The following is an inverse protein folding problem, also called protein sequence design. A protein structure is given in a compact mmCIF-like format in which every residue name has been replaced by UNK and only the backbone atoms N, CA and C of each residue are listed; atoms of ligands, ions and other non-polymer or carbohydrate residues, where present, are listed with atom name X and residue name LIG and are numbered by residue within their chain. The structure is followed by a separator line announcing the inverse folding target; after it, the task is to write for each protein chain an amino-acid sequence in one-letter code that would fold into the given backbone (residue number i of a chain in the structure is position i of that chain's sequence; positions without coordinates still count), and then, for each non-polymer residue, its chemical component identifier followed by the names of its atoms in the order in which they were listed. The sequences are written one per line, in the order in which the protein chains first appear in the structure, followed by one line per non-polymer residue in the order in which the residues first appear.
data_IF_620889645161
#
_entry.id   IF_620889645161
#
_cell.length_a   1.000
_cell.length_b   1.000
_cell.length_c   1.000
_cell.angle_alpha   90.00
_cell.angle_beta   90.00
_cell.angle_gamma   90.00
#
_symmetry.space_group_name_H-M   'P 1'
#
loop_
_entity.id
_entity.type
_entity.pdbx_description
1 polymer ?
#
# COMPACT_ATOMS: atom_id res chain seq x y z
N UNK A 1 -17.81 6.81 -2.67
CA UNK A 1 -16.51 7.98 -2.03
C UNK A 1 -16.34 7.00 -0.25
N UNK A 2 -15.28 6.43 -0.20
CA UNK A 2 -15.57 6.01 1.41
C UNK A 2 -14.44 6.78 1.81
N UNK A 3 -14.88 7.44 3.09
CA UNK A 3 -14.16 8.20 3.71
C UNK A 3 -13.11 7.41 4.83
N UNK A 4 -12.39 6.45 4.69
CA UNK A 4 -11.85 5.30 5.68
C UNK A 4 -10.24 6.51 5.62
N UNK A 5 -10.50 7.29 7.35
CA UNK A 5 -9.44 7.91 7.47
C UNK A 5 -8.12 7.21 8.61
N UNK A 6 -8.91 5.97 8.90
CA UNK A 6 -8.00 5.32 9.68
C UNK A 6 -8.52 3.71 9.52
N UNK A 7 -6.98 3.19 9.36
CA UNK A 7 -7.62 1.77 9.49
C UNK A 7 -7.58 1.23 10.95
N UNK A 8 -8.96 0.80 11.55
CA UNK A 8 -9.35 0.75 12.63
C UNK A 8 -9.37 -0.73 12.94
N UNK A 9 -9.81 -1.17 13.73
CA UNK A 9 -9.64 -2.85 14.30
C UNK A 9 -10.22 -3.82 13.44
N UNK A 10 -11.06 -3.30 13.08
CA UNK A 10 -12.00 -4.58 11.57
C UNK A 10 -10.75 -5.14 11.01
N UNK A 11 -9.65 -4.31 10.44
CA UNK A 11 -8.60 -5.41 9.71
C UNK A 11 -7.59 -6.11 11.02
N UNK A 12 -7.96 -6.19 11.95
CA UNK A 12 -7.14 -6.94 13.16
C UNK A 12 -7.85 -8.13 12.77
N UNK A 13 -9.16 -8.56 12.62
CA UNK A 13 -9.45 -9.64 12.62
C UNK A 13 -9.94 -10.19 11.21
N UNK A 14 -9.79 -9.92 10.35
CA UNK A 14 -9.07 -10.38 8.98
C UNK A 14 -8.15 -10.91 8.60
N UNK A 15 -7.92 -11.93 9.35
CA UNK A 15 -6.19 -13.02 9.83
C UNK A 15 -5.88 -13.68 8.05
N UNK A 16 -7.52 -13.70 7.61
CA UNK A 16 -7.11 -14.76 6.10
C UNK A 16 -7.17 -13.99 5.11
N UNK A 17 -7.00 -12.65 5.19
CA UNK A 17 -7.17 -11.59 4.30
C UNK A 17 -5.91 -11.84 2.88
N UNK A 18 -6.22 -11.84 1.70
CA UNK A 18 -5.56 -11.85 0.33
C UNK A 18 -4.94 -10.89 -0.16
N UNK A 19 -6.26 -10.31 -0.25
CA UNK A 19 -6.22 -8.86 -1.06
C UNK A 19 -6.99 -7.99 -0.52
N UNK A 20 -6.52 -6.61 -0.26
CA UNK A 20 -6.80 -5.74 0.67
C UNK A 20 -6.70 -4.37 -0.81
N UNK A 21 -7.69 -3.71 -0.97
CA UNK A 21 -8.14 -2.61 -1.77
C UNK A 21 -8.41 -1.28 -0.71
N UNK A 22 -7.75 -0.44 -0.97
CA UNK A 22 -8.17 0.40 0.11
C UNK A 22 -7.88 1.76 -0.73
N UNK A 23 -8.13 1.72 -2.22
CA UNK A 23 -7.41 2.88 -3.18
C UNK A 23 -9.13 3.90 -2.93
N UNK A 24 -8.39 5.03 -3.39
CA UNK A 24 -9.56 6.48 -2.99
C UNK A 24 -9.91 6.21 -2.11
N UNK A 25 -9.32 6.34 -0.99
CA UNK A 25 -9.63 6.67 0.08
C UNK A 25 -8.92 8.16 0.49
N UNK A 26 -9.22 8.09 1.59
CA UNK A 26 -8.58 9.75 2.59
C UNK A 26 -7.50 9.59 3.45
N UNK A 27 -7.09 7.82 3.63
CA UNK A 27 -5.94 7.76 4.09
C UNK A 27 -4.49 8.52 4.49
N UNK A 28 -4.36 9.42 5.77
CA UNK A 28 -2.94 10.28 6.06
C UNK A 28 -2.13 9.36 6.39
N UNK A 29 -2.15 8.47 7.32
CA UNK A 29 -0.96 7.70 8.04
C UNK A 29 -1.28 6.44 8.08
N UNK A 30 -0.15 5.28 8.00
CA UNK A 30 -0.37 3.93 8.72
C UNK A 30 1.08 3.90 9.83
N UNK A 31 0.26 3.46 10.77
CA UNK A 31 0.94 2.98 12.25
C UNK A 31 1.81 1.78 11.82
N UNK A 32 2.54 1.65 12.88
CA UNK A 32 3.57 0.81 12.93
C UNK A 32 2.17 -0.31 13.46
N UNK A 33 2.28 -1.65 13.07
CA UNK A 33 1.71 -2.95 13.03
C UNK A 33 0.22 -2.89 12.93
N UNK A 34 0.31 -1.57 12.42
CA UNK A 34 -1.72 -1.69 11.50
C UNK A 34 -1.89 -3.07 11.20
N UNK A 35 -0.95 -3.52 10.06
CA UNK A 35 -1.19 -4.98 9.63
C UNK A 35 -0.65 -6.48 9.93
N UNK A 36 -0.46 -5.98 11.62
CA UNK A 36 0.34 -7.17 12.47
C UNK A 36 -0.62 -8.37 12.19
N UNK A 37 -1.75 -8.41 11.97
CA UNK A 37 -2.72 -10.02 12.02
C UNK A 37 -2.87 -10.23 10.34
N UNK A 38 -2.43 -9.38 9.52
CA UNK A 38 -2.55 -9.95 7.58
C UNK A 38 -1.87 -10.38 7.47
N UNK A 39 -0.81 -11.68 8.02
CA UNK A 39 -0.22 -12.41 7.21
C UNK A 39 0.03 -13.43 5.85
N UNK A 40 -1.67 -13.55 5.71
CA UNK A 40 -1.55 -14.07 4.40
C UNK A 40 -1.73 -13.00 3.54
N UNK A 41 -2.16 -11.40 3.63
CA UNK A 41 -2.45 -10.53 2.63
C UNK A 41 -0.78 -10.65 1.46
N UNK A 42 -1.22 -10.80 -0.05
CA UNK A 42 -0.36 -11.30 -0.91
C UNK A 42 -0.53 -9.40 -1.76
N UNK A 43 -1.70 -8.81 -1.76
CA UNK A 43 -2.53 -7.56 -2.83
C UNK A 43 -2.68 -6.81 -1.69
N UNK A 44 -1.77 -5.37 -1.54
CA UNK A 44 -2.48 -4.17 -1.09
C UNK A 44 -2.58 -2.87 -2.07
N UNK A 45 -3.77 -2.50 -2.54
CA UNK A 45 -3.66 -1.31 -3.21
C UNK A 45 -3.92 -0.41 -2.35
N UNK A 46 -3.67 0.46 -2.21
CA UNK A 46 -3.43 2.10 -1.34
C UNK A 46 -3.29 3.46 -2.69
N UNK A 47 -3.68 2.97 -3.73
CA UNK A 47 -3.48 4.02 -4.75
C UNK A 47 -4.30 5.28 -4.72
N UNK A 48 -4.49 6.50 -4.48
CA UNK A 48 -5.10 7.85 -5.02
C UNK A 48 -5.63 7.99 -3.16
N UNK A 49 -4.59 7.34 -2.18
CA UNK A 49 -5.02 8.07 -0.71
C UNK A 49 -4.23 9.32 -0.55
N UNK A 50 -4.27 9.64 0.39
CA UNK A 50 -3.31 11.22 1.38
C UNK A 50 -1.86 10.46 1.71
N UNK A 51 -1.91 9.08 2.03
CA UNK A 51 -0.81 8.89 2.80
C UNK A 51 0.55 9.79 2.51
N UNK A 52 1.14 10.45 3.93
CA UNK A 52 1.74 11.92 4.35
C UNK A 52 2.77 10.80 5.11
N UNK A 53 2.52 9.93 5.88
CA UNK A 53 3.51 8.44 6.83
C UNK A 53 3.09 7.70 6.46
N UNK A 54 4.28 6.57 6.49
CA UNK A 54 4.20 5.56 7.03
C UNK A 54 4.85 5.00 7.98
N UNK A 55 4.59 4.12 9.03
CA UNK A 55 5.57 3.65 10.13
C UNK A 55 6.89 2.26 8.98
N UNK A 56 7.86 2.38 9.66
CA UNK A 56 9.26 1.67 9.69
C UNK A 56 8.59 0.20 9.83
N UNK A 57 7.55 -0.14 10.65
CA UNK A 57 7.81 -1.32 10.70
C UNK A 57 5.88 -1.97 10.26
N UNK A 58 5.62 -1.31 9.82
CA UNK A 58 4.06 -1.36 9.81
C UNK A 58 3.82 -2.60 8.32
N UNK A 59 4.59 -2.75 7.53
CA UNK A 59 4.70 -3.95 6.61
C UNK A 59 4.88 -5.49 7.15
N UNK A 60 5.93 -5.20 8.09
CA UNK A 60 6.92 -5.97 8.91
C UNK A 60 6.35 -7.52 9.07
N UNK A 61 5.32 -7.87 9.31
CA UNK A 61 4.18 -9.05 9.99
C UNK A 61 3.89 -9.45 8.14
N UNK A 62 3.67 -9.02 6.60
CA UNK A 62 3.00 -9.16 5.60
C UNK A 62 4.06 -10.32 4.91
N UNK A 63 4.23 -11.50 5.55
CA UNK A 63 5.23 -12.33 4.90
C UNK A 63 4.81 -13.02 3.65
N UNK A 64 3.73 -12.62 3.43
CA UNK A 64 3.00 -13.11 1.99
C UNK A 64 2.69 -12.46 0.73
N UNK A 65 2.95 -10.68 1.50
CA UNK A 65 3.20 -10.06 0.16
C UNK A 65 3.64 -9.54 -0.83
N UNK A 66 3.24 -9.76 -2.10
CA UNK A 66 4.07 -10.17 -3.59
C UNK A 66 3.70 -8.60 -4.05
N UNK A 67 3.01 -8.15 -3.67
CA UNK A 67 2.27 -6.78 -4.79
C UNK A 67 1.88 -5.30 -3.79
N UNK A 68 2.36 -4.15 -3.20
CA UNK A 68 2.21 -2.84 -3.09
C UNK A 68 1.91 -2.10 -4.11
N UNK A 69 1.03 -1.47 -3.91
CA UNK A 69 0.75 -0.12 -4.93
C UNK A 69 0.47 1.05 -3.43
N UNK A 70 1.24 1.91 -3.84
CA UNK A 70 0.59 3.51 -3.50
C UNK A 70 0.95 4.63 -4.37
N UNK A 71 0.58 4.07 -5.03
CA UNK A 71 1.09 5.56 -6.23
C UNK A 71 -0.17 6.45 -5.88
N UNK A 72 0.08 7.82 -6.38
CA UNK A 72 -1.27 8.80 -6.05
C UNK A 72 -0.86 9.12 -4.68
N UNK A 73 -0.09 8.73 -4.01
CA UNK A 73 0.03 9.20 -2.41
C UNK A 73 1.37 10.64 -2.11
N UNK A 74 0.59 11.35 -0.79
CA UNK A 74 1.74 12.16 -0.62
C UNK A 74 2.86 11.99 0.31
N UNK A 75 3.12 11.03 0.14
CA UNK A 75 4.70 10.00 0.44
C UNK A 75 6.09 10.89 0.35
N UNK A 76 6.36 12.10 1.20
CA UNK A 76 7.74 12.37 1.72
C UNK A 76 8.93 12.00 1.26
N UNK A 77 8.99 10.49 2.25
CA UNK A 77 9.95 9.77 2.39
C UNK A 77 9.89 8.44 2.06
N UNK A 78 10.35 7.42 1.81
CA UNK A 78 10.14 6.07 1.94
C UNK A 78 11.33 5.24 2.69
N UNK A 79 10.60 5.88 4.59
CA UNK A 79 11.51 5.37 5.28
C UNK A 79 11.40 4.28 5.79
N UNK A 80 10.37 3.66 5.37
CA UNK A 80 9.19 2.26 5.53
C UNK A 80 9.92 1.26 4.91
N UNK A 81 10.69 1.75 3.50
CA UNK A 81 11.46 0.95 2.80
C UNK A 81 12.92 0.62 2.95
N UNK A 82 13.22 0.67 3.98
CA UNK A 82 14.72 0.37 4.86
C UNK A 82 14.67 -0.72 5.87
N UNK A 83 15.35 -1.76 5.68
CA UNK A 83 15.88 -2.37 4.49
C UNK A 83 14.43 -3.02 3.11
N UNK A 84 14.73 -2.67 2.23
CA UNK A 84 13.48 -2.97 1.13
C UNK A 84 13.16 -4.45 1.48
N UNK A 85 12.43 -4.88 1.37
CA UNK A 85 11.68 -6.22 1.41
C UNK A 85 11.95 -6.78 0.00
N UNK A 86 12.91 -7.74 0.42
CA UNK A 86 13.61 -8.36 -1.36
C UNK A 86 13.10 -9.12 -1.59
N UNK A 87 11.63 -9.62 -1.77
CA UNK A 87 10.20 -10.08 -1.98
C UNK A 87 9.04 -9.45 -2.56
N UNK A 88 9.05 -7.84 -1.99
CA UNK A 88 8.04 -7.03 -2.39
C UNK A 88 8.28 -6.12 -3.68
N UNK A 89 7.82 -6.42 -4.93
CA UNK A 89 7.36 -5.58 -6.14
C UNK A 89 6.63 -4.27 -5.80
N UNK A 90 7.33 -3.45 -4.86
CA UNK A 90 6.79 -2.31 -4.86
C UNK A 90 6.47 -1.41 -5.69
N UNK A 91 5.24 -0.68 -6.36
CA UNK A 91 5.10 -0.47 -7.38
C UNK A 91 4.65 0.88 -7.37
N UNK A 92 5.98 1.97 -6.68
CA UNK A 92 5.94 3.17 -6.70
C UNK A 92 5.72 4.33 -8.10
N UNK A 93 4.51 3.68 -8.82
CA UNK A 93 4.75 4.18 -10.56
C UNK A 93 4.61 5.84 -9.76
N UNK A 94 5.48 6.79 -10.27
CA UNK A 94 5.60 8.06 -10.25
C UNK A 94 4.14 8.95 -11.16
N UNK A 95 4.03 10.00 -10.66
CA UNK A 95 3.18 10.84 -10.88
C UNK A 95 2.88 11.56 -12.80
N UNK A 96 3.96 10.52 -13.34
CA UNK A 96 3.93 11.30 -14.83
C UNK A 96 3.99 10.00 -15.45
N UNK A 97 2.95 9.17 -15.52
CA UNK A 97 2.48 8.14 -16.94
C UNK A 97 1.24 9.53 -17.26
N UNK A 98 1.20 10.09 -17.82
CA UNK A 98 0.37 10.31 -18.43
C UNK A 98 0.38 9.09 -19.99
N UNK A 99 -0.88 8.66 -19.73
CA UNK A 99 -0.90 7.89 -21.39
C UNK A 99 -0.35 7.79 -22.41
N UNK A 100 0.41 6.87 -22.49
CA UNK A 100 1.33 6.67 -24.05
C UNK A 100 1.51 5.27 -24.03
N UNK A 101 0.55 4.49 -23.92
CA UNK A 101 0.24 2.85 -23.98
C UNK A 101 -0.81 3.26 -25.72
N UNK A 102 -0.32 4.84 -26.24
CA UNK A 102 -0.54 4.46 -27.72
C UNK A 102 0.09 3.07 -28.38
N UNK A 103 -1.32 2.41 -29.13
CA UNK A 103 -1.24 1.15 -29.49
C UNK A 103 0.20 1.24 -30.66
N UNK A 104 0.26 -0.22 -31.05
CA UNK A 104 1.21 -0.26 -32.22
C UNK A 104 2.42 -0.32 -33.12
N UNK A 105 2.90 -1.35 -32.83
CA UNK A 105 3.81 -2.14 -33.92
C UNK A 105 4.50 -0.79 -35.13
N UNK A 106 5.52 -1.34 -34.86
CA UNK A 106 6.63 -1.01 -36.42
C UNK A 106 7.47 -2.35 -36.07
#
# INVERSE_FOLDING_TARGET
MNLIEEIGEALFNMTHLKVLSLTNNVIRFIADGTFRNNSFLQHLYLSGNKLEWLGKDCFQRLFSLKELVIAENLLMSPQWLDPPPSQLEVSLRSQQQSDSTACDRF
#
